data_IF_187377146150
#
_entry.id   IF_187377146150
#
_cell.length_a   1.000
_cell.length_b   1.000
_cell.length_c   1.000
_cell.angle_alpha   90.00
_cell.angle_beta   90.00
_cell.angle_gamma   90.00
#
_symmetry.space_group_name_H-M   'P 1'
#
loop_
_entity.id
_entity.type
_entity.pdbx_description
1 polymer ?
#
# COMPACT_ATOMS: atom_id res chain seq x y z
N UNK A 1 14.79 -26.60 -84.32
CA UNK A 1 13.27 -24.93 -84.14
C UNK A 1 13.40 -24.94 -83.43
N UNK A 2 13.29 -23.47 -83.27
CA UNK A 2 13.16 -22.31 -81.75
C UNK A 2 13.24 -20.72 -82.16
N UNK A 3 11.49 -20.80 -82.46
CA UNK A 3 11.34 -19.31 -82.99
C UNK A 3 11.35 -18.29 -82.06
N UNK A 4 11.98 -17.35 -82.21
CA UNK A 4 12.04 -16.07 -81.96
C UNK A 4 10.57 -15.02 -81.57
N UNK A 5 10.55 -14.06 -81.11
CA UNK A 5 9.72 -12.92 -81.10
C UNK A 5 9.06 -12.21 -80.03
N UNK A 6 10.16 -11.52 -79.51
CA UNK A 6 10.13 -10.13 -79.06
C UNK A 6 8.98 -9.21 -78.22
N UNK A 7 9.67 -8.44 -77.85
CA UNK A 7 9.19 -7.58 -77.13
C UNK A 7 8.26 -7.53 -75.96
N UNK A 8 8.10 -6.67 -74.55
CA UNK A 8 8.01 -5.19 -74.35
C UNK A 8 9.07 -5.07 -73.46
N UNK A 9 9.69 -4.13 -73.94
CA UNK A 9 10.48 -2.52 -72.69
C UNK A 9 9.98 -2.03 -71.91
N UNK A 10 9.90 -1.83 -70.81
CA UNK A 10 9.83 -0.15 -70.42
C UNK A 10 9.55 -0.23 -68.80
N UNK A 11 9.93 0.59 -67.84
CA UNK A 11 9.99 1.12 -67.13
C UNK A 11 10.39 0.70 -65.95
N UNK A 12 11.87 0.23 -65.47
CA UNK A 12 12.65 0.06 -64.56
C UNK A 12 13.61 1.21 -64.80
N UNK A 13 14.35 1.85 -64.10
CA UNK A 13 15.01 3.38 -63.83
C UNK A 13 14.50 4.30 -64.42
N UNK A 14 13.99 4.91 -63.76
CA UNK A 14 14.56 6.76 -63.20
C UNK A 14 13.74 7.53 -62.04
N UNK A 15 13.81 7.34 -61.37
CA UNK A 15 13.94 7.98 -60.18
C UNK A 15 14.79 7.97 -58.93
N UNK A 16 16.13 8.91 -59.40
CA UNK A 16 17.30 9.04 -58.50
C UNK A 16 16.77 9.82 -57.69
N UNK A 17 16.95 9.79 -56.30
CA UNK A 17 17.84 10.50 -55.23
C UNK A 17 16.95 11.80 -54.80
N UNK A 18 16.13 11.79 -53.56
CA UNK A 18 16.43 12.49 -52.52
C UNK A 18 15.67 12.16 -51.21
N UNK A 19 16.77 11.71 -50.32
CA UNK A 19 16.56 11.27 -49.25
C UNK A 19 17.67 12.37 -48.29
N UNK A 20 17.31 13.60 -48.54
CA UNK A 20 18.20 15.03 -47.70
C UNK A 20 17.95 14.35 -45.90
N UNK A 21 19.11 14.53 -45.17
CA UNK A 21 18.98 14.31 -43.85
C UNK A 21 18.35 15.49 -43.09
N UNK A 22 17.68 15.73 -42.29
CA UNK A 22 17.56 16.67 -41.70
C UNK A 22 17.45 16.03 -39.75
N UNK A 23 18.03 16.63 -39.04
CA UNK A 23 17.83 16.74 -37.38
C UNK A 23 17.33 18.27 -37.36
N UNK A 24 16.37 17.73 -36.73
CA UNK A 24 15.44 18.93 -35.60
C UNK A 24 15.52 18.40 -34.19
N UNK A 25 16.36 18.92 -33.30
CA UNK A 25 15.67 18.62 -31.89
C UNK A 25 14.49 19.07 -31.35
N UNK A 26 14.23 18.88 -29.89
CA UNK A 26 13.10 19.46 -29.00
C UNK A 26 11.94 18.82 -29.07
N UNK A 27 11.24 18.04 -28.00
CA UNK A 27 11.14 18.69 -27.21
C UNK A 27 11.47 17.20 -26.03
N UNK A 28 11.73 18.13 -24.57
CA UNK A 28 11.68 17.17 -23.50
C UNK A 28 9.94 17.27 -23.03
N UNK A 29 9.49 15.84 -23.05
CA UNK A 29 8.87 15.27 -22.16
C UNK A 29 9.14 15.17 -20.84
N UNK A 30 8.77 16.74 -20.40
CA UNK A 30 8.56 16.98 -18.93
C UNK A 30 6.91 16.29 -18.25
N UNK A 31 7.37 14.71 -18.68
CA UNK A 31 5.61 14.14 -18.72
C UNK A 31 5.77 14.07 -16.84
N UNK A 32 4.48 15.35 -16.25
CA UNK A 32 3.68 14.73 -15.20
C UNK A 32 3.34 13.85 -15.04
N UNK A 33 3.52 12.74 -14.19
CA UNK A 33 3.16 11.50 -14.34
C UNK A 33 1.75 11.29 -14.35
N UNK A 34 1.31 10.70 -15.81
CA UNK A 34 0.12 10.75 -15.96
C UNK A 34 -1.12 9.93 -14.92
N UNK A 35 -2.24 10.41 -14.39
CA UNK A 35 -2.29 9.59 -13.28
C UNK A 35 -3.02 8.48 -13.29
N UNK A 36 -2.45 6.95 -13.31
CA UNK A 36 -2.91 5.98 -13.38
C UNK A 36 -4.04 5.93 -12.75
N UNK A 37 -5.13 5.66 -13.49
CA UNK A 37 -6.76 5.59 -13.34
C UNK A 37 -6.89 3.82 -14.00
N UNK A 38 -7.58 3.67 -12.35
CA UNK A 38 -7.82 1.55 -13.15
C UNK A 38 -9.51 1.59 -13.13
N UNK A 39 -9.48 0.75 -13.82
CA UNK A 39 -11.00 0.11 -14.20
C UNK A 39 -11.44 -0.20 -12.54
N UNK A 40 -12.80 -0.63 -12.13
CA UNK A 40 -12.87 -1.37 -11.28
C UNK A 40 -12.72 -2.55 -11.12
N UNK A 41 -13.01 -3.45 -12.39
CA UNK A 41 -12.43 -4.63 -12.85
C UNK A 41 -10.59 -4.87 -12.56
N UNK A 42 -10.22 -4.12 -13.20
CA UNK A 42 -8.64 -4.51 -12.51
C UNK A 42 -8.38 -3.99 -11.18
N UNK A 43 -8.58 -3.01 -10.91
CA UNK A 43 -8.75 -2.85 -9.21
C UNK A 43 -9.24 -3.80 -8.38
N UNK A 44 -10.39 -5.04 -8.18
CA UNK A 44 -10.65 -6.35 -7.69
C UNK A 44 -9.69 -7.44 -8.25
N UNK A 45 -9.38 -7.28 -9.24
CA UNK A 45 -8.15 -8.42 -10.13
C UNK A 45 -7.21 -8.19 -9.28
N UNK A 46 -6.60 -6.91 -8.68
CA UNK A 46 -5.15 -6.93 -7.97
C UNK A 46 -5.58 -7.03 -6.72
N UNK A 47 -6.62 -6.53 -6.28
CA UNK A 47 -7.40 -6.64 -4.75
C UNK A 47 -7.11 -8.08 -4.02
N UNK A 48 -7.69 -8.89 -5.10
CA UNK A 48 -7.78 -10.76 -4.83
C UNK A 48 -6.05 -11.12 -5.22
N UNK A 49 -5.29 -10.12 -5.92
CA UNK A 49 -3.76 -11.17 -5.76
C UNK A 49 -3.17 -10.67 -4.28
N UNK A 50 -3.70 -9.69 -3.50
CA UNK A 50 -3.48 -9.23 -1.83
C UNK A 50 -3.68 -10.72 -1.11
N UNK A 51 -2.71 -11.35 -0.77
CA UNK A 51 -2.69 -12.14 0.38
C UNK A 51 -2.76 -11.50 1.78
N UNK A 52 -3.72 -11.22 2.45
CA UNK A 52 -3.83 -10.61 3.53
C UNK A 52 -4.07 -12.10 4.97
N UNK A 53 -3.32 -12.49 5.64
CA UNK A 53 -3.60 -13.36 6.55
C UNK A 53 -4.28 -12.61 7.73
N UNK A 54 -5.70 -13.40 8.11
CA UNK A 54 -6.34 -13.09 9.26
C UNK A 54 -5.81 -12.98 10.30
N UNK A 55 -4.97 -13.95 10.54
CA UNK A 55 -4.43 -13.82 11.87
C UNK A 55 -3.39 -12.79 12.07
N UNK A 56 -3.07 -11.96 11.02
CA UNK A 56 -2.02 -10.83 11.26
C UNK A 56 -3.02 -9.94 11.34
N UNK A 57 -4.26 -9.78 10.55
CA UNK A 57 -5.14 -8.82 10.60
C UNK A 57 -5.79 -8.98 12.31
N UNK A 58 -5.74 -10.29 13.03
CA UNK A 58 -6.29 -9.88 14.19
C UNK A 58 -5.77 -9.71 15.10
N UNK A 59 -4.12 -9.45 15.01
CA UNK A 59 -2.95 -9.45 15.75
C UNK A 59 -3.34 -8.13 15.81
N UNK A 60 -3.22 -7.17 14.55
CA UNK A 60 -3.68 -5.85 14.74
C UNK A 60 -4.95 -5.18 15.36
N UNK A 61 -5.84 -5.80 14.90
CA UNK A 61 -7.35 -5.43 15.77
C UNK A 61 -6.96 -5.31 17.20
N UNK A 62 -6.25 -6.60 17.80
CA UNK A 62 -5.92 -6.53 19.43
C UNK A 62 -5.19 -5.73 19.81
N UNK A 63 -4.36 -5.33 18.73
CA UNK A 63 -2.62 -4.28 19.46
C UNK A 63 -3.81 -2.87 19.58
N UNK A 64 -4.56 -2.68 18.49
CA UNK A 64 -5.64 -1.28 18.90
C UNK A 64 -6.17 -1.24 19.51
N UNK A 65 -7.56 -2.53 20.01
CA UNK A 65 -8.08 -2.00 21.14
C UNK A 65 -6.86 -2.20 22.52
N UNK A 66 -6.06 -2.70 22.75
CA UNK A 66 -5.00 -2.82 23.93
C UNK A 66 -4.32 -1.84 23.91
N UNK A 67 -4.31 -0.60 22.68
CA UNK A 67 -3.32 0.70 23.36
C UNK A 67 -4.13 1.67 23.38
N UNK A 68 -5.56 1.87 22.57
CA UNK A 68 -6.68 2.59 22.86
C UNK A 68 -7.28 2.66 24.21
N UNK A 69 -7.10 1.79 24.99
CA UNK A 69 -7.89 1.38 26.17
C UNK A 69 -8.74 0.45 25.86
N UNK A 70 -9.49 0.20 25.07
CA UNK A 70 -11.46 -0.72 25.07
C UNK A 70 -10.91 -1.80 25.98
N UNK A 71 -10.74 -2.58 26.59
CA UNK A 71 -10.39 -3.60 27.57
C UNK A 71 -11.77 -4.72 26.95
N UNK A 72 -13.35 -4.23 27.62
CA UNK A 72 -14.13 -4.89 27.22
C UNK A 72 -14.49 -5.61 25.99
N UNK A 73 -13.87 -4.60 24.55
CA UNK A 73 -14.28 -4.65 23.41
C UNK A 73 -12.73 -6.01 23.11
N UNK A 74 -11.36 -5.72 23.95
CA UNK A 74 -10.33 -6.66 23.78
C UNK A 74 -10.40 -8.19 24.07
N UNK A 75 -11.51 -8.51 25.07
CA UNK A 75 -11.81 -9.31 25.81
C UNK A 75 -12.56 -10.09 24.85
N UNK A 76 -13.76 -9.20 24.19
CA UNK A 76 -14.61 -10.15 23.35
C UNK A 76 -14.28 -10.35 22.46
N UNK A 77 -13.18 -9.66 21.54
CA UNK A 77 -12.65 -9.78 20.82
C UNK A 77 -11.53 -11.00 20.61
N UNK A 78 -10.88 -10.96 21.88
CA UNK A 78 -9.98 -12.50 21.93
C UNK A 78 -11.22 -13.90 22.35
N UNK A 79 -12.02 -13.95 22.63
CA UNK A 79 -12.61 -14.74 22.50
C UNK A 79 -13.57 -15.16 21.47
N UNK A 80 -13.79 -14.43 20.51
CA UNK A 80 -14.06 -14.74 19.19
C UNK A 80 -12.99 -14.80 18.46
N UNK A 81 -11.98 -14.44 18.36
CA UNK A 81 -10.98 -14.47 17.22
C UNK A 81 -10.11 -15.33 17.47
N UNK A 82 -10.06 -16.09 18.83
CA UNK A 82 -8.93 -16.88 19.50
C UNK A 82 -7.71 -16.34 19.21
N UNK A 83 -7.56 -14.89 19.73
CA UNK A 83 -5.79 -13.94 19.24
C UNK A 83 -6.13 -13.95 20.43
N UNK A 84 -4.91 -14.50 21.36
CA UNK A 84 -4.46 -14.44 22.39
C UNK A 84 -3.68 -12.93 22.68
N UNK A 85 -4.47 -12.28 23.81
CA UNK A 85 -3.70 -10.75 23.71
C UNK A 85 -2.07 -10.92 24.26
N UNK A 86 -0.69 -9.77 24.05
CA UNK A 86 0.03 -10.42 24.04
C UNK A 86 0.54 -9.40 25.93
N UNK A 87 -0.48 -8.45 26.41
CA UNK A 87 -0.41 -8.50 27.70
C UNK A 87 -1.45 -8.72 28.34
N UNK A 88 -1.44 -8.85 29.70
CA UNK A 88 -2.70 -9.00 30.86
C UNK A 88 -3.49 -8.00 30.45
N UNK A 89 -5.01 -8.37 30.16
CA UNK A 89 -6.09 -7.18 29.88
C UNK A 89 -6.75 -6.37 30.81
N UNK A 90 -6.28 -6.58 32.24
CA UNK A 90 -5.94 -5.93 33.55
C UNK A 90 -5.71 -4.82 33.45
N UNK A 91 -4.21 -4.78 32.85
CA UNK A 91 -3.12 -3.75 33.20
C UNK A 91 -3.42 -2.61 32.02
N UNK A 92 -4.80 -3.00 31.31
CA UNK A 92 -5.00 -1.56 30.13
C UNK A 92 -5.68 -0.68 30.91
N UNK A 93 -6.65 -1.16 32.38
CA UNK A 93 -7.18 0.13 33.14
C UNK A 93 -6.05 0.34 33.92
N UNK A 94 -4.96 0.42 34.12
CA UNK A 94 -4.34 0.59 35.24
C UNK A 94 -3.16 1.93 34.32
N UNK A 95 -3.04 1.52 33.18
CA UNK A 95 -2.21 1.93 32.28
C UNK A 95 -3.29 3.48 31.58
N UNK A 96 -4.30 3.09 31.58
CA UNK A 96 -5.23 4.22 31.36
C UNK A 96 -5.74 5.59 31.98
N UNK A 97 -5.27 4.86 33.16
CA UNK A 97 -5.49 6.03 34.16
C UNK A 97 -4.27 6.79 34.43
N UNK A 98 -3.19 6.09 34.38
CA UNK A 98 -1.72 6.43 34.32
C UNK A 98 -1.52 8.02 33.50
N UNK A 99 -2.16 6.87 31.86
CA UNK A 99 -2.10 7.98 30.58
C UNK A 99 -2.67 9.13 30.76
N UNK A 100 -4.40 9.18 31.55
CA UNK A 100 -4.68 10.36 31.45
C UNK A 100 -4.75 11.24 32.58
N UNK A 101 -3.91 10.77 33.85
CA UNK A 101 -2.99 11.94 34.79
C UNK A 101 -1.97 12.45 34.17
N UNK A 102 -1.04 12.00 33.33
CA UNK A 102 -0.32 12.59 32.44
C UNK A 102 -0.50 13.96 31.78
N UNK A 103 -1.52 13.17 30.72
CA UNK A 103 -2.65 14.10 29.96
C UNK A 103 -3.33 15.41 30.35
N UNK A 104 -3.72 14.98 31.90
CA UNK A 104 -4.20 16.24 32.27
C UNK A 104 -3.49 17.43 32.93
N UNK A 105 -2.05 16.83 33.31
CA UNK A 105 -1.03 17.53 33.49
C UNK A 105 -0.87 17.20 35.40
N UNK A 106 -1.51 16.21 35.69
CA UNK A 106 -1.49 15.63 37.07
C UNK A 106 -0.46 14.56 37.64
N UNK A 107 0.80 15.56 37.70
CA UNK A 107 2.17 14.40 37.10
C UNK A 107 2.55 13.82 38.56
N UNK A 108 2.30 14.10 39.87
CA UNK A 108 1.96 14.00 41.10
C UNK A 108 1.12 12.55 41.38
N UNK A 109 -0.14 12.50 40.94
CA UNK A 109 -0.95 11.50 41.06
C UNK A 109 -0.36 10.45 40.24
N UNK A 110 0.17 10.95 38.44
CA UNK A 110 0.83 9.34 37.63
C UNK A 110 1.66 8.91 38.18
N UNK A 111 2.70 9.41 38.97
CA UNK A 111 4.22 8.98 40.19
C UNK A 111 3.24 8.41 41.00
N UNK A 112 2.26 8.59 41.68
CA UNK A 112 2.03 7.80 43.16
C UNK A 112 1.36 6.69 42.01
N UNK A 113 0.63 6.89 40.94
CA UNK A 113 0.14 5.73 40.67
C UNK A 113 1.11 4.41 39.71
N UNK A 114 2.06 5.33 39.15
CA UNK A 114 3.33 3.87 39.51
C UNK A 114 3.78 3.30 40.04
N UNK A 115 4.26 4.40 41.11
CA UNK A 115 4.71 3.40 42.14
C UNK A 115 4.22 2.63 42.69
N UNK A 116 2.35 2.75 43.18
CA UNK A 116 1.49 1.60 43.41
C UNK A 116 1.10 0.48 42.73
N UNK A 117 1.60 0.18 41.33
CA UNK A 117 1.20 -0.68 40.76
C UNK A 117 3.35 -1.57 40.38
N UNK A 118 3.97 -0.55 40.44
CA UNK A 118 5.20 -1.13 40.16
C UNK A 118 6.54 -0.91 41.57
N UNK A 119 6.19 -0.83 42.83
CA UNK A 119 7.13 -0.93 43.86
C UNK A 119 8.23 -1.33 43.61
N UNK A 120 9.26 -0.07 43.23
CA UNK A 120 10.75 -0.81 43.67
C UNK A 120 11.16 -0.81 44.90
#
# INVERSE_FOLDING_TARGET
>A
MNVNSNSISQSAMHRRLYQSNSQTANLASTGGMAKKVFTKEEWNARLSEVQVDREDLNKLVMNYLIIEGFKDAAEKFSQESGTKPPVNLESIQDRMVVRTAIQRGQIEEAIERVNDLNPE
#
